data_IF_046197979490
#
_entry.id   IF_046197979490
#
_cell.length_a   1.000
_cell.length_b   1.000
_cell.length_c   1.000
_cell.angle_alpha   90.00
_cell.angle_beta   90.00
_cell.angle_gamma   90.00
#
_symmetry.space_group_name_H-M   'P 1'
#
loop_
_entity.id
_entity.type
_entity.pdbx_description
1 polymer ?
#
# COMPACT_ATOMS: atom_id res chain seq x y z
N UNK A 1 61.82 4.35 40.59
CA UNK A 1 60.44 4.64 41.19
C UNK A 1 59.90 5.73 40.25
N UNK A 2 60.80 7.12 40.90
CA UNK A 2 60.25 8.70 40.47
C UNK A 2 59.89 8.94 38.42
N UNK A 3 61.06 8.30 38.07
CA UNK A 3 60.76 8.24 36.90
C UNK A 3 60.14 7.78 36.12
N UNK A 4 59.88 6.45 36.32
CA UNK A 4 58.64 5.60 36.10
C UNK A 4 57.10 5.96 36.27
N UNK A 5 57.20 6.53 37.93
CA UNK A 5 56.03 7.49 38.26
C UNK A 5 55.59 8.85 37.19
N UNK A 6 56.58 9.75 37.11
CA UNK A 6 56.42 10.92 35.78
C UNK A 6 56.17 10.20 34.53
N UNK A 7 56.36 9.24 34.25
CA UNK A 7 56.36 8.35 32.61
C UNK A 7 54.62 7.76 32.60
N UNK A 8 54.51 7.31 33.80
CA UNK A 8 52.70 6.69 33.86
C UNK A 8 52.31 8.01 33.91
N UNK A 9 52.19 9.42 34.56
CA UNK A 9 51.43 10.20 34.69
C UNK A 9 51.33 11.18 33.54
N UNK A 10 52.46 11.42 33.15
CA UNK A 10 52.28 11.82 31.50
C UNK A 10 51.89 11.02 30.58
N UNK A 11 51.77 9.32 30.17
CA UNK A 11 51.06 8.45 29.53
C UNK A 11 49.34 8.64 30.14
N UNK A 12 48.75 8.63 31.73
CA UNK A 12 47.72 9.16 31.73
C UNK A 12 47.30 10.33 31.54
N UNK A 13 47.83 11.32 31.84
CA UNK A 13 47.02 12.73 31.01
C UNK A 13 47.38 12.73 29.35
N UNK A 14 48.05 11.87 28.62
CA UNK A 14 47.77 11.84 26.94
C UNK A 14 46.75 11.07 26.77
N UNK A 15 46.96 9.93 27.38
CA UNK A 15 44.93 9.18 27.75
C UNK A 15 43.67 9.80 27.65
N UNK A 16 43.95 11.01 28.72
CA UNK A 16 43.00 11.64 29.23
C UNK A 16 42.67 12.77 28.16
N UNK A 17 44.06 12.97 27.59
CA UNK A 17 43.65 14.25 26.14
C UNK A 17 42.83 13.80 25.12
N UNK A 18 43.78 12.29 24.96
CA UNK A 18 42.52 11.71 23.72
C UNK A 18 41.61 11.23 23.55
N UNK A 19 41.16 10.99 25.14
CA UNK A 19 39.60 10.38 25.14
C UNK A 19 38.95 11.57 25.76
N UNK A 20 39.03 13.04 25.80
CA UNK A 20 38.68 14.27 25.77
C UNK A 20 38.45 14.91 24.35
N UNK A 21 39.16 14.74 23.63
CA UNK A 21 38.96 14.81 22.03
C UNK A 21 38.02 14.20 21.73
N UNK A 22 38.30 12.84 21.55
CA UNK A 22 37.40 11.50 21.27
C UNK A 22 35.97 11.70 21.72
N UNK A 23 35.62 12.19 22.79
CA UNK A 23 34.69 12.30 23.67
C UNK A 23 33.66 13.50 22.69
N UNK A 24 34.65 14.73 22.48
CA UNK A 24 34.31 15.61 22.07
C UNK A 24 33.98 15.91 20.42
N UNK A 25 34.68 15.01 19.64
CA UNK A 25 34.24 14.93 18.59
C UNK A 25 33.30 13.98 18.03
N UNK A 26 32.98 12.97 19.02
CA UNK A 26 31.58 11.89 18.97
C UNK A 26 30.67 12.44 19.37
N UNK A 27 30.15 14.03 19.42
CA UNK A 27 29.26 14.69 20.12
C UNK A 27 29.26 15.78 18.97
N UNK A 28 30.24 16.05 17.70
CA UNK A 28 29.82 16.99 16.78
C UNK A 28 29.49 16.43 15.50
N UNK A 29 29.09 17.19 14.90
CA UNK A 29 27.85 16.80 14.04
C UNK A 29 29.08 16.94 12.64
N UNK A 30 28.48 15.71 11.68
CA UNK A 30 29.21 15.10 10.53
C UNK A 30 29.42 16.55 9.80
N UNK A 31 30.60 16.68 9.34
CA UNK A 31 29.96 17.58 8.00
C UNK A 31 29.75 17.21 6.62
N UNK A 32 28.82 17.47 5.62
CA UNK A 32 28.24 16.85 4.52
C UNK A 32 28.48 18.17 3.31
N UNK A 33 28.01 17.89 2.40
CA UNK A 33 27.75 18.40 1.31
C UNK A 33 26.51 19.05 0.97
N UNK A 34 25.47 18.22 1.70
CA UNK A 34 23.99 18.39 1.39
C UNK A 34 22.97 18.57 2.69
N UNK A 35 22.02 18.99 2.44
CA UNK A 35 20.99 18.82 3.90
C UNK A 35 20.80 17.09 4.45
N UNK A 36 20.92 16.05 3.24
CA UNK A 36 20.85 14.84 3.69
C UNK A 36 21.02 13.93 2.58
N UNK A 37 22.19 13.01 2.94
CA UNK A 37 22.73 11.80 2.31
C UNK A 37 22.62 10.46 2.13
N UNK A 38 22.22 9.45 1.40
CA UNK A 38 21.63 8.19 1.59
C UNK A 38 22.56 7.35 1.39
N UNK A 39 22.86 6.26 2.34
CA UNK A 39 23.51 5.16 2.73
C UNK A 39 23.40 4.20 2.31
N UNK A 40 23.63 3.53 1.73
CA UNK A 40 23.44 2.08 1.32
C UNK A 40 24.48 1.19 2.74
N UNK A 41 23.82 0.15 3.19
CA UNK A 41 24.46 -0.35 4.29
C UNK A 41 24.54 -1.91 3.06
N UNK A 42 24.90 -2.94 2.43
CA UNK A 42 24.39 -4.44 2.04
C UNK A 42 24.95 -5.17 3.23
N UNK A 43 24.33 -6.37 3.08
CA UNK A 43 24.34 -7.26 4.12
C UNK A 43 25.86 -8.16 3.70
N UNK A 44 26.04 -8.17 5.02
CA UNK A 44 27.74 -9.24 4.75
C UNK A 44 28.59 -7.77 5.00
N UNK A 45 28.82 -7.22 4.84
CA UNK A 45 29.61 -5.63 5.18
C UNK A 45 30.63 -5.45 5.84
N UNK A 46 31.34 -5.66 6.29
CA UNK A 46 32.34 -5.11 7.64
C UNK A 46 32.11 -3.64 8.10
N UNK A 47 32.27 -3.59 9.32
CA UNK A 47 32.11 -2.65 10.07
C UNK A 47 33.32 -1.31 9.44
N UNK A 48 34.48 -1.93 9.11
CA UNK A 48 35.49 -0.88 7.81
C UNK A 48 34.98 -0.69 6.99
N UNK A 49 33.93 -1.43 5.88
CA UNK A 49 33.65 -1.26 4.69
C UNK A 49 32.21 -0.10 5.25
N UNK A 50 31.45 -0.46 6.20
CA UNK A 50 30.78 0.18 6.52
C UNK A 50 30.77 1.74 6.85
N UNK A 51 32.15 1.85 7.55
CA UNK A 51 32.97 3.45 7.97
C UNK A 51 33.11 4.07 6.39
N UNK A 52 34.08 3.10 4.99
CA UNK A 52 33.92 3.22 3.96
C UNK A 52 32.78 3.82 3.49
N UNK A 53 31.97 3.10 3.10
CA UNK A 53 30.43 3.69 2.66
C UNK A 53 30.01 4.80 3.06
N UNK A 54 30.06 5.28 4.26
CA UNK A 54 29.87 6.61 4.90
C UNK A 54 30.48 7.54 4.09
N UNK A 55 32.11 7.76 3.97
CA UNK A 55 32.55 8.63 3.26
C UNK A 55 32.29 8.64 1.97
N UNK A 56 32.22 7.36 1.37
CA UNK A 56 31.43 7.26 -0.06
C UNK A 56 30.28 7.97 -0.59
N UNK A 57 29.46 7.91 0.54
CA UNK A 57 28.45 8.36 0.66
C UNK A 57 28.00 9.70 0.15
N UNK A 58 29.60 10.95 0.91
CA UNK A 58 29.82 12.18 1.21
C UNK A 58 29.96 12.29 2.46
N UNK A 59 29.94 12.10 3.38
CA UNK A 59 29.93 12.66 4.25
C UNK A 59 31.88 12.52 4.63
N UNK A 60 31.76 14.13 5.35
CA UNK A 60 33.73 14.40 5.09
C UNK A 60 34.10 14.21 6.36
N UNK A 61 34.32 12.91 6.56
CA UNK A 61 35.23 12.50 7.97
C UNK A 61 36.56 11.14 7.44
N UNK A 62 37.47 10.75 8.80
CA UNK A 62 38.11 10.00 8.23
C UNK A 62 37.63 8.72 8.53
N UNK A 63 37.38 7.87 7.37
CA UNK A 63 36.89 6.45 7.81
C UNK A 63 37.22 5.43 8.85
N UNK A 64 38.94 6.00 8.90
CA UNK A 64 39.26 4.93 10.24
C UNK A 64 39.09 5.66 11.72
N UNK A 65 38.55 7.01 11.94
CA UNK A 65 38.12 7.51 13.00
C UNK A 65 37.00 6.86 13.05
N UNK A 66 35.28 6.79 12.12
CA UNK A 66 34.31 6.16 12.50
C UNK A 66 34.69 4.80 12.39
N UNK A 67 35.82 3.79 12.16
CA UNK A 67 35.86 2.40 12.36
C UNK A 67 35.71 2.13 13.44
N UNK A 68 37.39 2.98 14.02
CA UNK A 68 37.88 2.08 15.55
C UNK A 68 36.49 3.03 16.56
N UNK A 69 35.73 3.80 16.32
CA UNK A 69 34.61 4.56 16.77
C UNK A 69 33.79 3.23 16.75
N UNK A 70 33.52 2.50 15.88
CA UNK A 70 32.55 1.52 15.65
C UNK A 70 33.11 0.32 16.93
N UNK A 71 33.85 0.25 16.74
CA UNK A 71 34.94 -0.88 17.30
C UNK A 71 35.37 -0.91 18.73
N UNK A 72 35.34 0.44 19.28
CA UNK A 72 35.73 0.42 20.67
C UNK A 72 33.69 1.05 21.30
N UNK A 73 32.98 0.94 20.59
CA UNK A 73 31.48 0.43 20.86
C UNK A 73 30.89 -0.44 21.25
N UNK A 74 31.91 -1.46 21.03
CA UNK A 74 31.66 -3.10 20.62
C UNK A 74 29.97 -3.40 20.23
N UNK A 75 29.71 -2.23 19.28
CA UNK A 75 28.15 -2.59 19.10
C UNK A 75 28.72 -2.88 17.32
N UNK A 76 30.07 -2.80 16.74
CA UNK A 76 30.00 -2.41 15.22
C UNK A 76 29.51 -4.19 14.74
N UNK A 77 29.50 -5.39 15.21
CA UNK A 77 28.29 -6.44 15.23
C UNK A 77 27.11 -6.39 14.82
N UNK A 78 26.46 -5.18 15.49
CA UNK A 78 25.08 -5.02 15.68
C UNK A 78 24.79 -4.11 14.77
N UNK A 79 25.45 -3.21 13.78
CA UNK A 79 24.85 -2.97 12.71
C UNK A 79 24.47 -3.56 11.42
N UNK A 80 23.41 -2.98 11.29
CA UNK A 80 22.41 -3.58 10.28
C UNK A 80 22.23 -3.17 8.65
N UNK A 81 22.22 -4.30 8.14
CA UNK A 81 22.27 -3.90 7.09
C UNK A 81 21.17 -2.85 6.28
N UNK A 82 21.00 -1.98 5.24
CA UNK A 82 19.58 -1.22 5.08
C UNK A 82 20.38 -0.02 4.37
N UNK A 83 18.78 0.75 4.16
CA UNK A 83 19.02 2.41 3.14
C UNK A 83 18.91 3.34 4.08
N UNK A 84 19.97 4.06 4.87
CA UNK A 84 19.92 5.05 5.77
C UNK A 84 20.04 6.44 5.07
N UNK A 85 19.41 7.57 5.87
CA UNK A 85 19.25 8.93 5.28
C UNK A 85 20.04 9.54 6.33
N UNK A 86 21.07 9.78 6.08
CA UNK A 86 21.79 10.76 7.17
C UNK A 86 21.73 12.34 6.80
N UNK A 87 21.17 13.06 7.83
CA UNK A 87 20.79 14.37 7.67
C UNK A 87 21.55 15.71 8.21
N UNK A 88 21.87 17.01 7.95
CA UNK A 88 22.56 17.46 8.66
C UNK A 88 22.45 17.42 10.57
N UNK A 89 23.13 17.51 10.93
CA UNK A 89 23.50 17.48 12.44
C UNK A 89 23.55 16.02 13.07
N UNK A 90 24.02 14.84 12.13
CA UNK A 90 24.14 13.90 12.60
C UNK A 90 25.75 13.80 12.70
N UNK A 91 25.74 13.14 14.31
CA UNK A 91 26.72 13.24 14.86
C UNK A 91 27.24 11.50 14.38
N UNK A 92 28.54 10.92 14.80
CA UNK A 92 29.52 9.73 14.88
C UNK A 92 28.82 8.63 15.54
N UNK A 93 28.14 9.11 16.90
CA UNK A 93 27.33 8.60 18.34
C UNK A 93 26.16 8.32 17.53
N UNK A 94 25.20 9.20 16.83
CA UNK A 94 24.02 8.97 16.90
C UNK A 94 23.83 8.38 15.09
N UNK A 95 24.46 8.55 14.25
CA UNK A 95 25.26 7.75 13.13
C UNK A 95 25.27 6.06 13.75
N UNK A 96 25.97 5.46 14.29
CA UNK A 96 26.06 4.45 14.94
C UNK A 96 24.93 3.59 15.43
N UNK A 97 24.36 4.83 16.27
CA UNK A 97 22.99 4.21 16.98
C UNK A 97 21.40 4.00 15.78
N UNK A 98 21.59 4.94 14.92
CA UNK A 98 21.05 4.62 13.67
C UNK A 98 21.23 3.48 12.44
N UNK A 99 22.29 2.99 12.67
CA UNK A 99 22.33 1.65 12.19
C UNK A 99 22.14 0.43 12.94
N UNK A 100 22.64 0.49 14.12
CA UNK A 100 22.24 -0.36 15.00
C UNK A 100 20.56 -0.90 15.26
N UNK A 101 20.08 -0.24 15.19
CA UNK A 101 18.73 0.11 15.21
C UNK A 101 18.03 0.08 14.11
N UNK A 102 18.93 0.17 13.29
CA UNK A 102 18.22 -0.06 11.47
C UNK A 102 17.04 1.04 11.51
N UNK A 103 17.42 2.20 11.93
CA UNK A 103 15.97 3.15 11.38
C UNK A 103 16.78 3.88 9.77
N UNK A 104 16.08 2.57 9.06
CA UNK A 104 16.02 2.87 7.59
C UNK A 104 15.19 3.98 7.31
N UNK A 105 15.71 4.74 5.90
CA UNK A 105 15.09 5.35 4.99
C UNK A 105 13.96 4.60 4.61
N UNK A 106 12.57 4.98 5.30
CA UNK A 106 11.22 4.16 4.86
C UNK A 106 10.70 5.13 3.94
N UNK A 107 10.90 4.70 2.92
CA UNK A 107 9.54 5.63 1.20
C UNK A 107 7.99 4.87 1.87
N UNK A 108 7.45 5.40 0.81
CA UNK A 108 5.82 4.67 1.06
C UNK A 108 5.14 5.09 -0.26
N UNK A 109 4.48 3.86 -0.53
CA UNK A 109 3.74 3.62 -1.77
C UNK A 109 2.12 3.59 -1.47
N UNK A 110 1.16 4.52 -2.02
CA UNK A 110 -0.44 4.46 -1.79
C UNK A 110 -0.92 4.07 -2.89
N UNK A 111 -1.76 2.61 -2.59
CA UNK A 111 -2.79 2.20 -3.37
C UNK A 111 -3.79 2.72 -3.27
N UNK A 112 -5.10 3.39 -3.72
CA UNK A 112 -5.70 4.39 -3.56
C UNK A 112 -7.38 3.00 -3.64
N UNK A 113 -8.39 3.07 -2.64
CA UNK A 113 -9.53 2.26 -2.89
C UNK A 113 -10.13 2.70 -3.93
N UNK A 114 -11.09 1.47 -4.70
CA UNK A 114 -11.28 1.42 -6.01
C UNK A 114 -10.55 1.52 -7.25
N UNK A 115 -9.15 1.56 -6.79
CA UNK A 115 -7.91 1.18 -8.39
C UNK A 115 -8.07 -0.32 -9.14
N UNK A 116 -7.71 -0.32 -9.85
CA UNK A 116 -7.73 -2.15 -10.71
C UNK A 116 -6.52 -1.90 -10.33
N UNK A 117 -6.06 -3.64 -10.51
CA UNK A 117 -4.86 -4.26 -10.31
C UNK A 117 -3.83 -3.19 -11.36
N UNK A 118 -4.28 -3.05 -13.06
CA UNK A 118 -3.81 -2.26 -14.11
C UNK A 118 -2.85 -0.68 -13.51
N UNK A 119 -3.87 -0.18 -12.67
CA UNK A 119 -3.74 1.34 -12.18
C UNK A 119 -2.83 1.11 -10.61
N UNK A 120 -2.68 -0.13 -10.20
CA UNK A 120 -1.53 0.05 -8.94
C UNK A 120 -0.51 -0.44 -9.80
N UNK A 121 -0.15 -1.59 -11.04
CA UNK A 121 1.11 -1.91 -11.26
C UNK A 121 1.36 -0.65 -12.15
N UNK A 122 0.66 0.17 -12.48
CA UNK A 122 1.43 1.67 -13.02
C UNK A 122 2.08 2.65 -12.13
N UNK A 123 1.42 2.61 -11.18
CA UNK A 123 2.04 2.96 -9.44
C UNK A 123 2.91 2.55 -9.11
N UNK A 124 3.32 1.19 -9.36
CA UNK A 124 4.56 0.87 -8.96
C UNK A 124 5.20 1.25 -9.92
N UNK A 125 5.08 1.10 -11.59
CA UNK A 125 6.22 0.92 -12.20
C UNK A 125 7.07 2.10 -12.25
N UNK A 126 6.12 3.56 -12.04
CA UNK A 126 6.21 4.88 -11.11
C UNK A 126 7.38 5.21 -10.69
N UNK A 127 7.53 3.82 -9.34
CA UNK A 127 8.19 4.57 -7.99
C UNK A 127 9.62 3.74 -8.30
N UNK A 128 10.42 5.04 -7.95
CA UNK A 128 11.81 4.90 -8.77
C UNK A 128 12.76 4.20 -8.01
N UNK A 129 12.16 4.12 -6.41
CA UNK A 129 12.61 3.55 -5.52
C UNK A 129 12.48 1.52 -4.88
N UNK A 130 11.69 1.59 -5.68
CA UNK A 130 11.41 0.02 -5.58
C UNK A 130 12.20 -0.70 -6.71
N UNK A 131 12.30 -1.78 -6.61
CA UNK A 131 13.18 -2.85 -7.91
C UNK A 131 12.25 -3.20 -8.26
N UNK A 132 12.46 -2.88 -9.80
CA UNK A 132 11.15 -3.26 -10.36
C UNK A 132 11.39 -4.93 -11.05
N UNK A 133 11.46 -5.97 -10.06
CA UNK A 133 11.12 -7.60 -10.22
C UNK A 133 10.10 -7.98 -11.08
N UNK A 134 8.98 -7.32 -10.91
CA UNK A 134 7.55 -7.84 -11.51
C UNK A 134 7.64 -7.10 -12.97
N UNK A 135 8.70 -5.75 -13.65
CA UNK A 135 8.34 -5.48 -14.99
C UNK A 135 8.07 -6.05 -15.56
N UNK A 136 8.39 -7.64 -16.45
CA UNK A 136 8.05 -8.57 -17.29
C UNK A 136 7.11 -9.04 -16.81
N UNK A 137 6.56 -9.71 -15.49
CA UNK A 137 5.79 -10.42 -15.51
C UNK A 137 4.82 -10.10 -15.61
N UNK A 138 4.02 -11.42 -15.98
CA UNK A 138 2.04 -11.36 -16.72
C UNK A 138 1.42 -11.23 -15.03
N UNK A 139 0.21 -11.21 -15.29
CA UNK A 139 -0.24 -11.04 -14.17
C UNK A 139 -0.36 -12.75 -13.57
N UNK A 140 -0.59 -13.21 -14.59
CA UNK A 140 -0.62 -15.13 -13.54
C UNK A 140 0.85 -15.07 -13.30
N UNK A 141 1.56 -14.63 -13.39
CA UNK A 141 3.23 -14.82 -13.17
C UNK A 141 3.34 -14.26 -11.82
N UNK A 142 2.94 -12.97 -11.50
CA UNK A 142 3.27 -12.46 -10.44
C UNK A 142 2.20 -13.05 -9.15
N UNK A 143 1.05 -13.56 -9.56
CA UNK A 143 0.22 -14.32 -8.74
C UNK A 143 0.57 -15.71 -8.23
N UNK A 144 1.44 -16.16 -9.23
CA UNK A 144 2.22 -17.28 -8.84
C UNK A 144 3.42 -17.36 -8.56
N UNK A 145 3.90 -16.37 -8.01
CA UNK A 145 4.92 -15.56 -7.38
C UNK A 145 4.61 -15.45 -5.68
N UNK A 146 3.04 -14.95 -6.06
CA UNK A 146 2.92 -14.59 -4.30
C UNK A 146 2.15 -16.05 -4.32
N UNK A 147 1.87 -17.46 -4.21
CA UNK A 147 1.73 -18.66 -4.01
C UNK A 147 -0.17 -18.51 -4.35
N UNK A 148 -0.63 -18.07 -5.59
CA UNK A 148 -1.75 -17.93 -5.37
C UNK A 148 -1.93 -18.41 -6.94
N UNK A 149 -1.22 -19.69 -7.21
CA UNK A 149 -1.40 -19.56 -9.43
C UNK A 149 -2.98 -19.75 -9.66
N UNK A 150 -3.28 -19.42 -10.78
CA UNK A 150 -4.53 -19.44 -11.06
C UNK A 150 -5.73 -18.67 -10.60
N UNK A 151 -5.35 -17.97 -9.37
CA UNK A 151 -6.37 -16.84 -8.94
C UNK A 151 -6.31 -15.27 -9.63
N UNK A 152 -7.00 -14.53 -10.06
CA UNK A 152 -7.06 -13.75 -11.00
C UNK A 152 -6.71 -12.16 -9.96
N UNK A 153 -5.88 -11.58 -10.11
CA UNK A 153 -4.82 -10.15 -9.39
C UNK A 153 -6.00 -9.45 -9.06
N UNK A 154 -7.08 -9.10 -9.75
CA UNK A 154 -8.01 -7.93 -9.48
C UNK A 154 -9.22 -8.10 -8.41
N UNK A 155 -8.61 -6.59 -7.27
CA UNK A 155 -9.40 -7.25 -6.14
C UNK A 155 -8.57 -7.74 -4.99
N UNK A 156 -7.85 -8.28 -5.34
CA UNK A 156 -6.98 -8.94 -4.23
C UNK A 156 -5.83 -8.44 -3.52
N UNK A 157 -5.48 -7.48 -3.74
CA UNK A 157 -4.54 -6.22 -2.92
C UNK A 157 -5.46 -4.82 -2.04
N UNK A 158 -4.88 -5.23 -0.56
CA UNK A 158 -5.57 -3.90 -0.20
C UNK A 158 -5.15 -2.77 -0.07
N UNK A 159 -6.32 -1.58 -0.71
CA UNK A 159 -5.59 -0.13 -0.58
C UNK A 159 -5.32 0.44 0.54
N UNK A 160 -4.10 0.83 0.76
CA UNK A 160 -3.75 1.18 2.04
C UNK A 160 -1.87 2.12 1.64
N UNK A 161 -1.09 2.52 2.60
CA UNK A 161 0.03 2.98 2.42
C UNK A 161 1.26 2.01 2.72
N UNK A 162 1.81 1.38 1.89
CA UNK A 162 2.81 0.60 2.35
C UNK A 162 4.21 1.23 2.63
N UNK A 163 4.99 0.96 3.78
CA UNK A 163 6.58 1.70 3.72
C UNK A 163 7.09 0.05 2.94
N UNK A 164 8.47 1.16 2.88
CA UNK A 164 9.46 -0.08 1.99
C UNK A 164 10.70 0.57 2.34
N UNK A 165 11.73 -0.25 2.81
CA UNK A 165 13.01 0.25 2.46
C UNK A 165 13.78 0.54 0.53
N UNK A 166 13.94 1.69 -0.01
CA UNK A 166 14.83 1.54 -0.72
C UNK A 166 14.98 0.27 -1.38
N UNK A 167 14.93 -0.08 -2.99
CA UNK A 167 15.48 -1.00 -3.76
C UNK A 167 14.73 -2.77 -3.06
N UNK A 168 13.63 -2.37 -2.01
CA UNK A 168 12.91 -3.37 -1.69
C UNK A 168 12.05 -3.95 -3.47
N UNK A 169 11.47 -5.18 -3.26
CA UNK A 169 11.14 -6.11 -4.22
C UNK A 169 9.80 -5.33 -4.53
N UNK A 170 9.15 -5.07 -5.78
CA UNK A 170 7.82 -4.96 -5.85
C UNK A 170 6.81 -6.08 -5.52
N UNK A 171 7.46 -7.19 -5.35
CA UNK A 171 6.81 -8.65 -4.90
C UNK A 171 6.35 -8.71 -3.46
N UNK A 172 7.82 -8.02 -2.93
CA UNK A 172 7.47 -7.63 -1.35
C UNK A 172 6.12 -6.96 -0.69
N UNK A 173 6.03 -5.96 -1.82
CA UNK A 173 5.29 -4.99 -0.80
C UNK A 173 4.17 -5.66 -1.97
N UNK A 174 3.97 -6.28 -2.92
CA UNK A 174 2.70 -6.65 -3.32
C UNK A 174 2.21 -7.73 -2.47
N UNK A 175 2.83 -8.88 -1.75
CA UNK A 175 2.40 -9.87 -0.95
C UNK A 175 2.38 -9.34 0.37
N UNK A 176 2.51 -8.02 0.78
CA UNK A 176 2.12 -7.30 1.91
C UNK A 176 0.56 -6.48 1.77
N UNK A 177 0.51 -6.53 0.60
CA UNK A 177 -1.09 -5.65 0.23
C UNK A 177 -2.11 -6.95 0.26
N UNK A 178 -1.55 -8.58 -0.90
CA UNK A 178 -2.68 -9.49 -0.95
C UNK A 178 -2.59 -9.90 0.70
N UNK A 179 -1.68 -10.00 1.65
CA UNK A 179 -2.30 -10.95 2.70
C UNK A 179 -3.01 -9.67 3.80
N UNK A 180 -2.64 -8.70 3.31
CA UNK A 180 -3.69 -7.57 4.52
C UNK A 180 -5.07 -7.81 3.63
N UNK A 181 -5.53 -8.03 2.18
CA UNK A 181 -6.80 -8.05 2.04
C UNK A 181 -7.27 -9.30 2.13
N UNK A 182 -6.66 -10.55 2.05
CA UNK A 182 -7.05 -11.94 2.45
C UNK A 182 -7.49 -11.63 4.16
N UNK A 183 -6.89 -10.96 5.05
CA UNK A 183 -6.81 -10.82 7.05
C UNK A 183 -8.57 -9.99 6.24
N UNK A 184 -8.43 -8.73 6.17
CA UNK A 184 -9.70 -7.87 5.90
C UNK A 184 -10.87 -8.53 5.14
N UNK A 185 -11.02 -9.30 4.73
CA UNK A 185 -11.62 -10.09 4.08
C UNK A 185 -12.33 -11.20 4.81
N UNK A 186 -11.34 -11.85 4.83
CA UNK A 186 -11.94 -13.15 6.35
C UNK A 186 -12.55 -12.57 7.46
N UNK A 187 -11.80 -11.38 8.26
CA UNK A 187 -12.37 -10.53 9.27
C UNK A 187 -14.01 -10.37 8.68
N UNK A 188 -13.89 -10.06 7.24
CA UNK A 188 -15.56 -9.16 6.93
C UNK A 188 -16.28 -10.55 7.08
N UNK A 189 -16.14 -11.23 6.10
CA UNK A 189 -16.77 -12.49 5.99
C UNK A 189 -17.45 -13.18 7.60
N UNK A 190 -16.58 -13.14 8.13
CA UNK A 190 -16.94 -14.05 9.76
C UNK A 190 -18.21 -12.96 9.94
N UNK A 191 -18.07 -11.50 10.05
CA UNK A 191 -19.19 -10.76 10.65
C UNK A 191 -20.45 -10.76 9.23
N UNK A 192 -20.39 -11.71 8.63
CA UNK A 192 -21.55 -11.67 7.62
C UNK A 192 -22.73 -11.92 8.02
N UNK A 193 -24.21 -11.51 7.38
CA UNK A 193 -25.44 -11.80 8.03
C UNK A 193 -25.67 -13.01 7.52
N UNK A 194 -26.76 -13.98 8.72
CA UNK A 194 -26.48 -15.25 8.29
C UNK A 194 -27.32 -15.75 7.56
N UNK A 195 -28.56 -14.67 6.68
CA UNK A 195 -29.20 -14.90 5.29
C UNK A 195 -28.62 -14.02 4.51
N UNK A 196 -27.24 -13.71 4.29
CA UNK A 196 -26.88 -13.36 3.15
C UNK A 196 -26.64 -14.31 1.63
N UNK A 197 -27.19 -13.83 0.62
CA UNK A 197 -27.03 -14.51 -0.40
C UNK A 197 -25.91 -15.06 -1.08
N UNK A 198 -24.42 -14.29 -0.67
CA UNK A 198 -23.30 -14.83 -0.90
C UNK A 198 -22.74 -15.89 -0.86
N UNK A 199 -22.11 -16.93 -1.58
CA UNK A 199 -21.74 -18.23 -0.97
C UNK A 199 -20.38 -18.56 -0.78
N UNK A 200 -19.17 -17.39 -0.88
CA UNK A 200 -18.21 -17.02 -0.56
C UNK A 200 -17.87 -15.92 -0.51
N UNK A 201 -16.25 -16.24 0.18
CA UNK A 201 -15.48 -15.02 0.12
C UNK A 201 -15.09 -14.59 -0.77
N UNK A 202 -14.98 -14.95 -2.23
CA UNK A 202 -14.87 -14.35 -3.20
C UNK A 202 -15.96 -13.81 -3.51
N UNK A 203 -17.56 -13.93 -3.54
CA UNK A 203 -18.47 -13.24 -3.72
C UNK A 203 -18.25 -12.43 -3.46
N UNK A 204 -18.16 -12.33 -2.31
CA UNK A 204 -18.10 -11.16 -1.22
C UNK A 204 -17.15 -10.23 -1.99
N UNK A 205 -15.73 -10.37 -2.06
CA UNK A 205 -14.45 -9.62 -2.45
C UNK A 205 -15.47 -9.12 -3.71
N UNK A 206 -15.96 -9.57 -4.78
CA UNK A 206 -16.72 -9.22 -5.68
C UNK A 206 -18.13 -8.26 -5.88
N UNK A 207 -18.59 -8.56 -4.92
CA UNK A 207 -19.84 -7.50 -4.46
C UNK A 207 -19.23 -6.12 -3.94
N UNK A 208 -18.24 -6.83 -3.01
CA UNK A 208 -17.52 -4.76 -2.17
C UNK A 208 -16.68 -4.72 -3.32
N UNK A 209 -16.30 -5.14 -4.35
CA UNK A 209 -15.68 -3.88 -5.40
C UNK A 209 -16.71 -3.31 -6.27
N UNK A 210 -18.30 -3.68 -6.63
CA UNK A 210 -18.90 -3.23 -7.55
C UNK A 210 -19.61 -2.00 -6.20
N UNK A 211 -19.93 -2.25 -5.34
CA UNK A 211 -20.36 -1.49 -4.26
C UNK A 211 -19.00 -0.33 -4.01
N UNK A 212 -17.46 -0.47 -4.18
CA UNK A 212 -16.82 0.17 -4.09
C UNK A 212 -16.79 1.41 -4.94
N UNK A 213 -17.02 0.99 -6.47
CA UNK A 213 -16.99 2.08 -7.61
C UNK A 213 -18.49 2.16 -7.65
N UNK A 214 -19.72 1.74 -7.06
CA UNK A 214 -20.97 3.04 -7.36
C UNK A 214 -20.81 3.82 -5.88
N UNK A 215 -20.02 3.83 -5.05
CA UNK A 215 -20.86 4.39 -4.18
C UNK A 215 -20.05 6.30 -3.59
N UNK A 216 -20.85 7.13 -4.26
CA UNK A 216 -20.50 8.57 -4.14
C UNK A 216 -20.27 9.05 -2.91
N UNK A 217 -21.20 8.72 -1.77
CA UNK A 217 -21.05 8.89 -0.68
C UNK A 217 -21.26 7.85 0.37
N UNK A 218 -19.87 8.01 1.38
CA UNK A 218 -20.11 6.71 2.32
C UNK A 218 -21.03 6.39 3.00
N UNK A 219 -21.87 7.46 3.54
CA UNK A 219 -23.65 7.29 4.01
C UNK A 219 -24.53 6.15 3.38
N UNK A 220 -24.25 6.36 1.95
CA UNK A 220 -25.12 5.55 1.13
C UNK A 220 -25.04 3.92 0.67
N UNK A 221 -23.25 3.81 1.38
CA UNK A 221 -22.63 2.37 1.07
C UNK A 221 -23.51 1.19 1.19
N UNK A 222 -23.94 1.32 2.42
CA UNK A 222 -25.09 0.36 2.82
C UNK A 222 -25.98 0.21 2.31
N UNK A 223 -26.58 1.08 2.12
CA UNK A 223 -27.96 0.92 1.34
C UNK A 223 -27.79 0.24 0.04
N UNK A 224 -27.06 1.04 -0.97
CA UNK A 224 -26.18 0.62 -2.26
C UNK A 224 -26.13 -1.04 -1.98
N UNK A 225 -25.32 -1.26 -1.47
CA UNK A 225 -24.88 -3.03 -0.84
C UNK A 225 -26.58 -3.57 -0.65
N UNK A 226 -27.04 -2.73 -0.15
CA UNK A 226 -28.63 -3.59 0.63
C UNK A 226 -29.07 -3.90 -1.13
N UNK A 227 -29.21 -2.50 -2.15
CA UNK A 227 -29.94 -2.81 -3.27
C UNK A 227 -29.11 -4.37 -3.79
N UNK A 228 -28.25 -4.15 -3.87
CA UNK A 228 -27.12 -5.01 -4.68
C UNK A 228 -27.48 -6.94 -4.08
N UNK A 229 -27.44 -6.89 -2.65
CA UNK A 229 -27.90 -7.88 -1.99
C UNK A 229 -29.84 -8.33 -1.89
N UNK A 230 -29.89 -7.37 -2.12
CA UNK A 230 -31.88 -7.94 -2.81
C UNK A 230 -32.26 -8.31 -4.18
N UNK A 231 -31.32 -7.69 -5.04
CA UNK A 231 -31.27 -8.24 -6.65
C UNK A 231 -30.65 -9.76 -6.64
N UNK A 232 -29.72 -9.46 -6.16
CA UNK A 232 -29.24 -11.26 -5.94
C UNK A 232 -29.88 -12.07 -5.06
N UNK A 233 -30.56 -12.24 -4.28
CA UNK A 233 -31.96 -12.65 -3.67
C UNK A 233 -32.85 -13.48 -4.52
N UNK A 234 -32.95 -12.28 -5.37
CA UNK A 234 -34.10 -12.91 -6.46
C UNK A 234 -33.15 -13.25 -7.58
N UNK A 235 -32.37 -12.91 -8.17
CA UNK A 235 -31.85 -13.28 -9.51
C UNK A 235 -32.26 -12.09 -10.73
N UNK A 236 -32.29 -11.05 -10.02
CA UNK A 236 -32.37 -9.97 -10.69
C UNK A 236 -31.20 -9.59 -11.20
N UNK A 237 -31.03 -9.13 -12.23
CA UNK A 237 -29.83 -8.65 -12.61
C UNK A 237 -29.17 -7.43 -11.73
N UNK A 238 -27.87 -7.35 -11.69
CA UNK A 238 -27.28 -6.16 -11.39
C UNK A 238 -27.47 -4.60 -11.87
N UNK A 239 -26.92 -5.09 -12.86
CA UNK A 239 -26.69 -3.42 -14.31
C UNK A 239 -26.05 -2.27 -13.90
N UNK A 240 -24.98 -2.26 -13.18
CA UNK A 240 -24.43 -1.71 -13.01
C UNK A 240 -23.19 -0.97 -13.73
N UNK A 241 -22.87 0.30 -13.80
CA UNK A 241 -22.09 0.18 -15.05
C UNK A 241 -20.69 0.50 -14.86
N UNK A 242 -20.21 0.43 -13.39
CA UNK A 242 -18.93 0.06 -13.48
C UNK A 242 -18.52 -1.63 -14.12
N UNK A 243 -19.12 -2.40 -13.74
CA UNK A 243 -18.90 -4.06 -14.65
C UNK A 243 -18.93 -3.87 -15.76
N UNK A 244 -19.35 -2.99 -16.45
CA UNK A 244 -19.72 -2.88 -18.16
C UNK A 244 -18.59 -1.81 -18.05
N UNK A 245 -17.44 -1.12 -17.94
CA UNK A 245 -16.59 -0.37 -17.76
C UNK A 245 -15.46 -0.65 -17.79
N UNK A 246 -15.11 -1.82 -16.81
CA UNK A 246 -14.14 -2.69 -16.36
C UNK A 246 -14.05 -3.90 -17.22
N UNK A 247 -15.34 -4.08 -18.15
CA UNK A 247 -15.16 -5.27 -19.31
C UNK A 247 -14.85 -4.57 -20.51
N UNK A 248 -14.90 -3.24 -20.73
CA UNK A 248 -14.55 -2.56 -21.98
C UNK A 248 -13.40 -2.46 -21.54
N UNK A 249 -12.42 -2.49 -20.42
CA UNK A 249 -11.07 -2.11 -20.08
C UNK A 249 -10.06 -0.88 -20.48
N UNK A 250 -9.52 -0.66 -21.65
CA UNK A 250 -8.96 0.27 -22.46
C UNK A 250 -9.81 0.63 -23.34
N UNK A 251 -10.41 -0.02 -24.05
CA UNK A 251 -11.76 0.22 -25.01
C UNK A 251 -12.68 1.81 -24.57
N UNK A 252 -12.55 1.85 -22.95
CA UNK A 252 -13.96 2.72 -22.53
C UNK A 252 -12.48 4.31 -22.57
N UNK A 253 -13.55 4.49 -23.46
CA UNK A 253 -12.81 6.46 -23.59
C UNK A 253 -14.09 7.43 -22.81
N UNK A 254 -14.23 7.28 -21.84
CA UNK A 254 -15.07 7.73 -20.99
C UNK A 254 -16.35 8.09 -21.15
N UNK A 255 -16.79 7.62 -21.93
CA UNK A 255 -18.46 7.41 -21.96
C UNK A 255 -19.16 6.33 -22.38
N UNK A 256 -20.01 5.32 -21.39
CA UNK A 256 -20.67 4.68 -21.70
C UNK A 256 -21.85 4.71 -22.37
N UNK A 257 -21.77 4.21 -23.84
CA UNK A 257 -22.65 3.95 -25.01
C UNK A 257 -23.69 2.70 -24.53
N UNK A 258 -25.06 2.86 -25.41
CA UNK A 258 -26.25 1.73 -25.46
C UNK A 258 -25.68 0.79 -26.16
N UNK A 259 -24.60 0.82 -27.05
CA UNK A 259 -23.95 -0.77 -27.53
C UNK A 259 -23.29 -1.35 -26.64
N UNK A 260 -22.39 -0.57 -25.70
CA UNK A 260 -21.54 -0.97 -23.94
C UNK A 260 -22.34 -2.08 -23.17
N UNK A 261 -23.86 -1.45 -23.28
CA UNK A 261 -24.46 -1.72 -22.08
C UNK A 261 -25.35 -3.20 -22.76
N UNK A 262 -25.23 -3.34 -24.22
CA UNK A 262 -26.27 -4.64 -24.83
C UNK A 262 -24.43 -5.61 -25.14
N UNK A 263 -23.56 -5.17 -25.19
CA UNK A 263 -22.22 -6.33 -25.37
C UNK A 263 -22.15 -7.09 -24.43
N UNK A 264 -22.28 -8.31 -25.00
CA UNK A 264 -22.32 -9.33 -24.01
C UNK A 264 -20.59 -9.83 -23.84
N UNK A 265 -20.11 -9.16 -22.61
CA UNK A 265 -18.84 -9.57 -21.96
C UNK A 265 -19.22 -10.04 -20.80
N UNK A 266 -18.14 -11.58 -19.88
CA UNK A 266 -18.10 -11.77 -19.27
C UNK A 266 -18.41 -11.11 -17.91
N UNK A 267 -18.23 -9.77 -18.03
CA UNK A 267 -18.40 -8.54 -16.56
C UNK A 267 -19.37 -7.68 -16.78
N UNK A 268 -20.02 -8.03 -18.22
CA UNK A 268 -21.80 -7.12 -18.48
C UNK A 268 -22.84 -7.87 -17.49
N UNK A 269 -23.11 -7.14 -16.44
CA UNK A 269 -24.12 -7.15 -14.99
C UNK A 269 -25.46 -6.73 -16.37
N UNK A 270 -26.07 -6.10 -17.38
CA UNK A 270 -26.80 -6.12 -17.85
C UNK A 270 -27.41 -6.86 -18.88
N UNK A 271 -26.90 -8.00 -19.38
CA UNK A 271 -26.57 -8.98 -19.76
C UNK A 271 -26.65 -10.47 -19.15
N UNK A 272 -25.84 -10.29 -18.24
CA UNK A 272 -25.75 -11.48 -17.91
C UNK A 272 -26.47 -11.39 -15.98
N UNK A 273 -26.77 -12.34 -15.27
CA UNK A 273 -27.45 -12.62 -13.84
C UNK A 273 -26.30 -12.63 -13.29
N UNK A 274 -26.53 -12.45 -11.67
CA UNK A 274 -25.38 -12.61 -10.41
C UNK A 274 -24.21 -12.05 -10.86
N UNK A 275 -23.07 -12.11 -9.98
CA UNK A 275 -21.90 -11.36 -10.03
C UNK A 275 -21.08 -11.50 -11.09
N UNK A 276 -19.87 -10.78 -11.81
CA UNK A 276 -19.11 -10.78 -12.69
C UNK A 276 -17.87 -11.95 -12.31
N UNK A 277 -17.48 -12.48 -13.28
CA UNK A 277 -16.27 -13.97 -12.57
C UNK A 277 -15.44 -13.14 -12.00
N UNK A 278 -14.96 -12.27 -11.78
CA UNK A 278 -13.86 -11.33 -10.58
C UNK A 278 -14.23 -10.00 -10.00
N UNK A 279 -13.52 -9.53 -8.90
CA UNK A 279 -13.56 -8.03 -8.77
C UNK A 279 -13.59 -7.23 -10.01
N UNK A 280 -13.78 -5.84 -10.02
CA UNK A 280 -13.35 -4.72 -11.14
C UNK A 280 -12.65 -3.80 -9.95
N UNK A 281 -12.38 -3.79 -8.80
CA UNK A 281 -11.46 -2.77 -8.74
C UNK A 281 -10.91 -3.54 -6.99
N UNK A 282 -9.98 -2.63 -6.11
CA UNK A 282 -9.70 -3.19 -4.84
C UNK A 282 -10.17 -2.19 -4.12
N UNK A 283 -11.53 -2.99 -3.09
CA UNK A 283 -12.52 -2.56 -2.50
C UNK A 283 -11.58 -2.21 -1.20
N UNK A 284 -11.96 -0.74 -0.27
CA UNK A 284 -11.49 -1.11 0.92
C UNK A 284 -12.62 -1.47 2.16
N UNK A 285 -11.90 -1.38 2.86
CA UNK A 285 -12.36 -1.88 4.34
C UNK A 285 -13.86 -1.90 4.65
N UNK A 286 -14.83 -0.43 4.01
CA UNK A 286 -16.13 -0.11 4.62
C UNK A 286 -17.05 -0.47 3.64
N UNK A 287 -16.32 -1.23 2.17
CA UNK A 287 -16.99 -2.20 1.26
C UNK A 287 -16.98 -3.08 1.00
N UNK A 288 -16.21 -3.62 1.74
CA UNK A 288 -15.94 -5.49 2.05
C UNK A 288 -17.23 -5.42 3.52
N UNK A 289 -17.41 -4.62 4.41
CA UNK A 289 -18.11 -4.82 5.20
C UNK A 289 -19.57 -4.87 4.91
N UNK A 290 -19.94 -3.55 4.27
CA UNK A 290 -21.33 -3.07 3.34
C UNK A 290 -21.45 -4.54 2.07
N UNK A 291 -20.54 -5.21 1.94
CA UNK A 291 -20.99 -6.63 0.98
C UNK A 291 -21.41 -7.09 1.88
N UNK A 292 -20.93 -7.64 3.15
CA UNK A 292 -21.47 -9.11 3.80
C UNK A 292 -21.89 -8.59 5.09
N UNK A 293 -22.41 -6.87 5.53
CA UNK A 293 -23.29 -6.95 5.84
C UNK A 293 -24.27 -5.39 5.75
N UNK A 294 -24.65 -5.46 4.81
CA UNK A 294 -25.54 -4.56 4.36
C UNK A 294 -26.48 -3.61 5.31
N UNK A 295 -27.08 -2.66 4.75
CA UNK A 295 -28.02 -2.00 5.87
C UNK A 295 -29.53 -2.41 4.97
N UNK A 296 -30.06 -2.66 5.93
CA UNK A 296 -31.65 -3.03 5.71
C UNK A 296 -32.03 -2.71 4.86
N UNK A 297 -32.93 -2.84 3.37
CA UNK A 297 -33.87 -1.66 3.11
C UNK A 297 -34.57 -2.84 1.73
N UNK A 298 -35.90 -2.34 1.77
CA UNK A 298 -36.64 -2.76 0.38
C UNK A 298 -36.19 -2.39 -0.96
N UNK A 299 -35.59 -1.52 -1.06
CA UNK A 299 -35.05 -0.84 -2.49
C UNK A 299 -34.19 -2.24 -3.19
N UNK A 300 -34.84 -1.68 -4.74
CA UNK A 300 -34.21 -2.97 -5.78
C UNK A 300 -33.56 -1.85 -6.47
N UNK A 301 -33.66 -0.22 -6.83
CA UNK A 301 -33.05 0.88 -7.35
C UNK A 301 -32.15 1.69 -6.81
N UNK A 302 -31.72 2.38 -7.27
CA UNK A 302 -30.89 3.65 -6.34
C UNK A 302 -30.82 4.77 -8.11
N UNK A 303 -30.73 6.04 -7.48
CA UNK A 303 -30.09 6.95 -8.69
C UNK A 303 -29.79 8.29 -7.93
N UNK A 304 -28.46 9.06 -8.35
CA UNK A 304 -27.73 9.95 -7.62
C UNK A 304 -28.74 11.23 -7.93
N UNK A 305 -28.99 12.01 -7.21
CA UNK A 305 -29.44 12.90 -6.71
C UNK A 305 -29.16 14.72 -7.31
N UNK A 306 -27.59 14.81 -7.61
CA UNK A 306 -26.96 15.34 -7.65
C UNK A 306 -25.61 15.98 -6.78
N UNK A 307 -25.98 16.25 -5.64
CA UNK A 307 -25.53 16.19 -4.35
C UNK A 307 -25.23 15.37 -3.60
N UNK A 308 -23.98 13.95 -4.16
CA UNK A 308 -23.36 13.26 -4.43
C UNK A 308 -23.99 12.23 -3.24
N UNK A 309 -25.58 12.03 -3.05
CA UNK A 309 -26.24 11.25 -2.87
C UNK A 309 -27.06 10.63 -3.53
N UNK A 310 -27.62 9.63 -2.71
CA UNK A 310 -28.33 8.75 -3.49
C UNK A 310 -29.84 8.36 -3.24
N UNK A 311 -30.91 8.12 -3.92
CA UNK A 311 -32.38 8.18 -3.71
C UNK A 311 -32.70 6.59 -4.03
N UNK A 312 -33.06 6.13 -3.27
CA UNK A 312 -33.33 4.53 -2.84
C UNK A 312 -35.11 4.27 -3.45
N UNK A 313 -35.48 3.62 -4.11
CA UNK A 313 -36.49 2.88 -4.21
C UNK A 313 -36.89 1.21 -4.48
N UNK A 314 -37.96 0.87 -3.88
CA UNK A 314 -38.25 -0.27 -3.70
C UNK A 314 -39.24 -0.27 -5.54
N UNK A 315 -39.53 -0.29 -6.13
CA UNK A 315 -40.42 -0.25 -7.55
C UNK A 315 -39.73 0.51 -8.38
N UNK A 316 -39.75 -0.24 -9.73
CA UNK A 316 -39.43 0.87 -10.94
C UNK A 316 -40.04 2.18 -11.11
N UNK A 317 -41.33 1.77 -10.80
CA UNK A 317 -42.16 3.76 -11.22
C UNK A 317 -41.69 4.55 -10.62
N UNK A 318 -41.06 4.24 -8.78
CA UNK A 318 -40.56 4.95 -8.48
C UNK A 318 -39.44 5.53 -8.29
N UNK A 319 -38.84 4.41 -8.97
CA UNK A 319 -37.43 4.94 -9.87
C UNK A 319 -37.44 5.76 -10.89
N UNK A 320 -38.88 5.52 -11.97
CA UNK A 320 -38.39 6.51 -12.90
C UNK A 320 -38.75 7.57 -12.63
N UNK A 321 -39.94 7.70 -11.35
CA UNK A 321 -39.98 9.37 -11.02
C UNK A 321 -39.01 9.94 -10.46
N UNK A 322 -37.96 8.92 -9.70
CA UNK A 322 -37.08 9.68 -9.27
C UNK A 322 -35.73 10.05 -10.25
N UNK A 323 -35.63 9.01 -11.72
CA UNK A 323 -34.73 9.70 -12.33
C UNK A 323 -35.49 10.71 -13.05
N UNK A 324 -37.15 11.36 -13.43
CA UNK A 324 -37.04 12.54 -13.77
C UNK A 324 -36.79 13.49 -12.95
N UNK A 325 -36.94 13.15 -11.81
CA UNK A 325 -37.02 14.41 -10.91
C UNK A 325 -35.47 15.08 -10.34
N UNK A 326 -34.75 13.99 -10.51
CA UNK A 326 -33.29 14.21 -9.87
C UNK A 326 -32.07 14.31 -11.39
N UNK A 327 -32.63 13.72 -12.55
CA UNK A 327 -31.73 13.90 -13.86
C UNK A 327 -32.27 14.47 -14.85
N UNK A 328 -33.41 14.22 -15.09
CA UNK A 328 -34.03 15.22 -16.19
C UNK A 328 -35.02 16.42 -16.31
N UNK A 329 -34.74 16.37 -15.14
CA UNK A 329 -35.64 17.80 -14.61
C UNK A 329 -34.23 19.18 -14.21
N UNK A 330 -33.16 18.43 -14.27
CA UNK A 330 -32.04 19.62 -13.60
C UNK A 330 -31.64 20.25 -15.20
N UNK A 331 -32.00 21.68 -15.01
CA UNK A 331 -31.33 22.39 -16.15
C UNK A 331 -29.75 21.76 -16.79
#
# INVERSE_FOLDING_TARGET
>A
MRRLLIVLLFLAGLAAVVAGAAAWWLGQPLRMASQSIELEVEPGTTPRGVAQAVVRAGVQTDARLLYYWFRLSQQDRQIRAGNYEITAGTTPRSLLQKLVRGEESLRAITFVEGWTFRQMRAAIAQDEFLKHDTAQMSEAEIMAALERPGVAAEGRFFPDTYTYARGSSELAVLRRALRSMERHLEQAWEQRTPDTPLKSVDEALILASIVEKETGRASDRGLVAGVFTNRLRIGMRLQTDPTVIYGLGEAFDGNLRRRDLQADTPWNTYTRAGLPPTPIAMPGKASLMAAVRPEPTKAFYFVARGDGSSHFSPTLDEHNRAVNRYIRSTP
#
